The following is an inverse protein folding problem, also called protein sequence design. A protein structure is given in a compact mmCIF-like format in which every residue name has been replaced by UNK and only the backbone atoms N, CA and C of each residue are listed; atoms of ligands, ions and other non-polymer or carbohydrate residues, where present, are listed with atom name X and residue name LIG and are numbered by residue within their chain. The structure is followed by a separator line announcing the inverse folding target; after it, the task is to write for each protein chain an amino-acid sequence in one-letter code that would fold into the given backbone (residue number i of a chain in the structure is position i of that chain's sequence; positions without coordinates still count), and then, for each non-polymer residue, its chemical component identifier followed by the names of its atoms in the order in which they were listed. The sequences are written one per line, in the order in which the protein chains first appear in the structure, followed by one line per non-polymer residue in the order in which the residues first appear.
data_IF_592528598305
#
_entry.id   IF_592528598305
#
_cell.length_a   1.000
_cell.length_b   1.000
_cell.length_c   1.000
_cell.angle_alpha   90.00
_cell.angle_beta   90.00
_cell.angle_gamma   90.00
#
_symmetry.space_group_name_H-M   'P 1'
#
loop_
_entity.id
_entity.type
_entity.pdbx_description
1 polymer ?
#
# COMPACT_ATOMS: atom_id res chain seq x y z
N UNK A 1 -6.30 -6.10 -7.03
CA UNK A 1 -6.40 -5.65 -6.05
C UNK A 1 -7.03 -4.83 -5.31
N UNK A 2 -8.56 -4.80 -4.49
CA UNK A 2 -8.98 -4.07 -3.91
C UNK A 2 -8.98 -3.11 -3.02
N UNK A 3 -9.04 -1.67 -2.82
CA UNK A 3 -8.77 -1.06 -1.63
C UNK A 3 -9.38 -1.76 -0.74
N UNK A 4 -9.23 -1.85 0.76
CA UNK A 4 -9.84 -2.70 1.49
C UNK A 4 -9.97 -1.10 3.07
N UNK A 5 -8.68 -0.49 3.13
CA UNK A 5 -9.15 0.66 3.79
C UNK A 5 -8.05 1.21 3.46
N UNK A 6 -8.17 2.75 3.97
CA UNK A 6 -6.69 4.07 3.96
C UNK A 6 -7.55 4.42 5.36
N UNK A 7 -6.38 4.88 6.16
CA UNK A 7 -6.53 5.63 7.37
C UNK A 7 -5.27 6.61 6.72
N UNK A 8 -5.50 8.06 7.38
CA UNK A 8 -5.33 9.32 7.31
C UNK A 8 -4.01 9.58 8.74
N UNK A 9 -3.16 10.22 9.06
CA UNK A 9 -2.70 11.05 10.36
C UNK A 9 -2.62 9.70 11.19
N UNK A 10 -2.39 8.74 10.84
CA UNK A 10 -1.85 7.65 11.64
C UNK A 10 -0.52 7.86 12.53
N UNK A 11 -0.68 7.69 13.64
CA UNK A 11 0.30 8.00 14.28
C UNK A 11 1.23 6.69 15.13
N UNK A 12 2.38 6.79 14.83
CA UNK A 12 3.18 5.57 14.93
C UNK A 12 4.11 5.84 16.21
N UNK A 13 4.38 5.23 17.36
CA UNK A 13 4.90 5.63 18.59
C UNK A 13 6.18 6.04 18.48
N UNK A 14 6.91 5.35 17.96
CA UNK A 14 8.50 5.49 17.25
C UNK A 14 8.77 6.71 15.90
N UNK A 15 7.95 7.30 15.75
CA UNK A 15 7.75 8.85 14.79
C UNK A 15 7.20 9.90 15.19
N UNK A 16 7.22 10.97 15.20
CA UNK A 16 6.85 12.11 15.22
C UNK A 16 5.86 12.70 14.26
N UNK A 17 6.17 12.37 12.87
CA UNK A 17 5.41 12.71 11.63
C UNK A 17 4.33 12.21 11.99
N UNK A 18 2.98 12.18 11.25
CA UNK A 18 1.98 11.53 10.56
C UNK A 18 2.36 10.90 9.16
N UNK A 19 1.38 9.88 9.33
CA UNK A 19 1.42 9.06 7.98
C UNK A 19 -0.41 8.84 7.43
N UNK A 20 0.08 8.15 6.58
CA UNK A 20 -1.31 7.28 5.56
C UNK A 20 -0.67 6.04 5.24
N UNK A 21 -1.78 5.32 5.74
CA UNK A 21 -1.78 3.89 5.71
C UNK A 21 -2.67 3.48 4.78
N UNK A 22 -2.52 2.64 3.39
CA UNK A 22 -3.39 1.62 2.76
C UNK A 22 -2.84 0.58 2.37
N UNK A 23 -4.47 -0.62 3.29
CA UNK A 23 -4.01 -1.89 2.82
C UNK A 23 -5.48 -2.25 1.72
N UNK A 24 -4.29 -2.45 0.63
CA UNK A 24 -5.34 -3.59 -1.11
C UNK A 24 -5.43 -5.03 -0.42
N UNK A 25 -6.30 -5.24 -0.77
CA UNK A 25 -6.52 -7.16 -0.82
C UNK A 25 -7.43 -7.66 -2.01
N UNK A 26 -6.99 -8.48 -2.45
CA UNK A 26 -7.60 -9.46 -3.77
C UNK A 26 -8.78 -10.17 -2.75
N UNK A 27 -10.55 -9.76 -3.11
CA UNK A 27 -11.33 -10.25 -1.96
C UNK A 27 -11.44 -10.18 -0.84
N UNK A 28 -10.68 -9.69 0.14
CA UNK A 28 -10.91 -9.53 1.48
C UNK A 28 -9.84 -10.96 1.90
N UNK A 29 -8.70 -11.41 1.03
CA UNK A 29 -7.78 -12.29 1.14
C UNK A 29 -6.07 -12.03 0.88
N UNK A 30 -5.62 -12.91 0.89
CA UNK A 30 -4.15 -13.04 0.43
C UNK A 30 -4.11 -13.33 -0.98
N UNK A 31 -3.17 -12.59 -1.81
CA UNK A 31 -2.12 -11.63 -1.31
C UNK A 31 -2.46 -10.64 -0.95
N UNK A 32 -2.43 -9.08 0.22
CA UNK A 32 -2.34 -8.14 0.31
C UNK A 32 -0.78 -7.00 0.02
N UNK A 33 -1.41 -6.28 -0.23
CA UNK A 33 -0.61 -4.99 -0.49
C UNK A 33 -0.65 -4.18 0.83
N UNK A 34 0.42 -3.93 1.73
CA UNK A 34 0.44 -2.54 2.78
C UNK A 34 1.13 -1.44 1.72
N UNK A 35 0.69 -0.09 2.18
CA UNK A 35 1.38 0.93 1.63
C UNK A 35 1.57 2.26 2.72
N UNK A 36 2.55 3.16 3.12
CA UNK A 36 2.76 3.78 4.02
C UNK A 36 3.40 4.85 3.49
N UNK A 37 2.95 5.98 3.46
CA UNK A 37 3.82 7.41 3.24
C UNK A 37 3.81 8.24 4.85
N UNK A 38 4.66 9.07 4.53
CA UNK A 38 5.38 9.85 5.51
C UNK A 38 4.84 10.60 4.97
N UNK A 39 3.70 11.70 5.78
CA UNK A 39 2.83 13.11 5.01
C UNK A 39 3.26 13.69 4.92
N UNK A 40 4.59 14.75 5.95
CA UNK A 40 5.38 15.31 5.65
C UNK A 40 6.89 15.20 4.92
N UNK A 41 7.04 14.13 4.65
CA UNK A 41 8.52 14.33 3.74
C UNK A 41 8.25 13.57 2.40
N UNK A 42 6.81 12.83 2.72
CA UNK A 42 6.67 12.30 0.91
C UNK A 42 7.20 11.05 0.81
N UNK A 43 7.56 10.84 1.66
CA UNK A 43 8.57 9.04 1.70
C UNK A 43 7.53 7.79 1.62
N UNK A 44 7.55 6.92 0.59
CA UNK A 44 6.81 6.16 0.90
C UNK A 44 7.36 4.56 0.95
N UNK A 45 6.68 3.90 1.55
CA UNK A 45 6.93 2.48 1.61
C UNK A 45 6.04 1.56 1.24
N UNK A 46 6.18 0.53 0.39
CA UNK A 46 5.03 -0.72 0.37
C UNK A 46 5.90 -2.12 0.25
N UNK A 47 4.87 -3.14 0.87
CA UNK A 47 5.05 -4.55 0.95
C UNK A 47 4.09 -5.22 0.63
N UNK A 48 3.98 -6.57 -0.76
CA UNK A 48 3.11 -7.67 -0.36
C UNK A 48 3.40 -8.63 0.13
N UNK A 49 1.96 -9.32 0.99
CA UNK A 49 2.13 -10.34 1.48
C UNK A 49 1.50 -11.52 1.50
N UNK A 50 1.80 -12.85 0.70
CA UNK A 50 1.69 -13.67 0.54
C UNK A 50 1.00 -14.78 1.62
N UNK A 51 1.45 -14.79 3.20
CA UNK A 51 1.28 -15.01 3.99
C UNK A 51 1.93 -14.44 5.23
N UNK A 52 1.57 -14.41 6.42
CA UNK A 52 2.12 -14.19 7.79
C UNK A 52 3.19 -14.82 8.63
N UNK A 53 4.24 -13.83 8.39
CA UNK A 53 4.90 -14.70 9.45
C UNK A 53 5.06 -13.83 10.82
N UNK A 54 3.93 -15.15 11.65
CA UNK A 54 4.41 -14.98 13.22
C UNK A 54 5.22 -15.96 13.63
N UNK A 55 5.84 -16.00 15.06
CA UNK A 55 6.70 -16.73 15.92
C UNK A 55 5.52 -17.58 16.73
N UNK A 56 4.30 -17.94 16.37
CA UNK A 56 3.48 -18.90 17.72
C UNK A 56 2.02 -18.46 16.45
N UNK A 57 1.04 -19.19 17.61
CA UNK A 57 -0.03 -20.10 17.18
C UNK A 57 -0.64 -18.40 16.34
N UNK A 58 -1.29 -18.66 14.82
CA UNK A 58 -0.96 -17.37 14.11
C UNK A 58 -2.62 -17.70 14.06
N UNK A 59 -3.26 -16.73 14.24
CA UNK A 59 -4.26 -16.35 14.08
C UNK A 59 -4.88 -16.53 12.79
N UNK A 60 -6.23 -16.51 12.20
CA UNK A 60 -6.78 -16.52 10.83
C UNK A 60 -6.56 -15.31 9.84
N UNK A 61 -6.19 -15.38 8.96
CA UNK A 61 -5.69 -14.34 8.33
C UNK A 61 -6.82 -13.14 8.67
N UNK A 62 -8.17 -13.00 8.50
CA UNK A 62 -9.06 -12.06 8.44
C UNK A 62 -9.18 -11.44 10.10
N UNK A 63 -9.01 -12.03 10.92
CA UNK A 63 -8.31 -11.80 12.28
C UNK A 63 -7.23 -10.79 12.47
N UNK A 64 -6.35 -11.07 12.04
CA UNK A 64 -5.34 -10.32 11.58
C UNK A 64 -5.30 -8.88 10.92
N UNK A 65 -6.02 -9.08 9.72
CA UNK A 65 -6.54 -7.71 8.96
C UNK A 65 -7.66 -7.27 9.75
N UNK A 66 -8.49 -7.41 10.32
CA UNK A 66 -9.46 -6.72 11.18
C UNK A 66 -8.73 -6.30 12.68
N UNK A 67 -7.93 -6.70 13.35
CA UNK A 67 -7.32 -6.25 14.02
C UNK A 67 -6.34 -5.13 13.33
N UNK A 68 -5.44 -5.06 12.60
CA UNK A 68 -4.85 -3.85 11.57
C UNK A 68 -5.60 -2.85 11.11
N UNK A 69 -6.74 -3.42 10.68
CA UNK A 69 -7.61 -2.25 10.40
C UNK A 69 -7.73 -1.31 11.62
N UNK A 70 -8.45 -1.93 12.74
CA UNK A 70 -8.86 -1.67 14.20
C UNK A 70 -7.68 -0.56 15.05
N UNK A 71 -6.61 -1.18 14.65
CA UNK A 71 -5.14 -0.28 15.67
C UNK A 71 -5.17 0.93 14.52
N UNK A 72 -5.17 0.61 13.33
CA UNK A 72 -4.54 2.09 12.82
C UNK A 72 -5.74 3.22 12.64
N UNK A 73 -6.78 2.79 13.32
CA UNK A 73 -8.02 3.57 13.28
C UNK A 73 -7.88 4.14 14.55
N UNK A 74 -7.38 3.57 15.30
CA UNK A 74 -7.19 3.78 16.91
C UNK A 74 -6.05 4.99 16.62
N UNK A 75 -5.29 4.61 16.49
CA UNK A 75 -3.96 5.50 15.88
C UNK A 75 -4.22 6.51 15.40
N UNK A 76 -4.98 7.09 14.34
CA UNK A 76 -5.44 8.59 13.85
C UNK A 76 -6.47 9.61 14.79
N UNK A 77 -6.89 8.53 15.49
CA UNK A 77 -7.73 9.38 16.57
C UNK A 77 -7.41 9.71 17.63
N UNK A 78 -5.97 9.27 17.77
CA UNK A 78 -5.16 9.92 19.13
C UNK A 78 -5.98 9.48 20.52
N UNK A 79 -6.59 8.57 20.41
CA UNK A 79 -7.29 7.79 21.51
C UNK A 79 -6.29 7.19 22.75
N UNK A 80 -6.90 7.13 24.01
CA UNK A 80 -5.89 6.65 25.16
C UNK A 80 -5.63 5.11 25.24
N UNK A 81 -6.21 4.67 23.85
CA UNK A 81 -6.12 3.25 23.22
C UNK A 81 -4.96 2.94 23.54
N UNK A 82 -3.45 2.02 23.40
CA UNK A 82 -2.04 1.85 23.30
C UNK A 82 -2.80 1.57 21.59
N UNK A 83 -1.33 2.11 20.84
CA UNK A 83 -1.94 1.27 19.87
C UNK A 83 -0.65 0.56 19.40
N UNK A 84 -1.49 -0.97 19.04
CA UNK A 84 -0.84 -2.32 19.05
C UNK A 84 -0.02 -1.91 17.62
N UNK A 85 0.08 -1.14 17.02
CA UNK A 85 0.90 -0.69 16.03
C UNK A 85 1.65 0.29 15.75
N UNK A 86 2.72 -0.12 14.99
CA UNK A 86 4.23 1.11 15.61
C UNK A 86 4.70 0.54 13.67
N UNK A 87 5.84 1.71 13.49
CA UNK A 87 6.52 1.59 12.40
C UNK A 87 8.35 1.82 13.13
N UNK A 88 9.02 0.92 12.45
CA UNK A 88 10.54 0.78 13.36
C UNK A 88 11.50 0.92 11.93
N UNK A 89 12.32 2.20 11.96
CA UNK A 89 13.33 1.90 11.40
C UNK A 89 14.27 0.75 10.95
N UNK A 90 14.20 0.41 9.35
CA UNK A 90 15.40 -0.45 9.14
C UNK A 90 16.21 -0.58 8.37
N UNK A 91 16.97 -1.42 7.98
CA UNK A 91 18.33 -0.87 7.43
C UNK A 91 17.80 -0.39 5.48
N UNK A 92 18.77 -0.06 5.10
CA UNK A 92 18.80 0.56 3.78
C UNK A 92 17.47 1.29 3.19
N UNK A 93 16.98 1.88 4.44
CA UNK A 93 15.85 2.65 4.17
C UNK A 93 14.65 1.87 3.82
N UNK A 94 14.47 0.81 4.31
CA UNK A 94 13.35 0.00 4.60
C UNK A 94 12.49 -0.01 5.87
N UNK A 95 11.47 -0.05 6.05
CA UNK A 95 10.93 -0.16 7.45
C UNK A 95 10.06 -1.68 7.82
N UNK A 96 10.33 -1.24 9.07
CA UNK A 96 8.93 -2.93 9.43
C UNK A 96 7.85 -1.79 10.01
N UNK A 97 6.48 -2.51 9.90
CA UNK A 97 5.52 -2.08 11.16
C UNK A 97 5.49 -3.30 11.52
N UNK A 98 5.02 -3.22 12.70
CA UNK A 98 4.58 -3.98 13.67
C UNK A 98 3.47 -4.41 14.43
N UNK A 99 2.70 -5.18 14.43
CA UNK A 99 1.51 -5.47 15.16
C UNK A 99 1.54 -6.37 16.25
N UNK A 100 1.64 -6.33 17.38
CA UNK A 100 2.10 -7.36 18.04
C UNK A 100 3.01 -8.38 18.01
N UNK A 101 2.71 -9.45 17.58
CA UNK A 101 3.71 -10.42 17.05
C UNK A 101 3.76 -10.62 15.86
N UNK A 102 3.03 -9.92 15.16
CA UNK A 102 3.35 -9.77 13.29
C UNK A 102 3.71 -8.68 13.11
N UNK A 103 5.09 -8.86 11.98
CA UNK A 103 5.76 -8.36 11.31
C UNK A 103 5.54 -8.07 10.01
N UNK A 104 5.56 -6.94 9.10
CA UNK A 104 5.51 -6.36 7.83
C UNK A 104 6.50 -5.70 7.38
N UNK A 105 7.37 -6.19 6.30
CA UNK A 105 8.83 -5.63 6.44
C UNK A 105 8.39 -4.59 4.83
N UNK A 106 8.51 -3.82 4.77
CA UNK A 106 8.51 -2.58 3.46
C UNK A 106 9.30 -1.96 2.62
N UNK A 107 9.51 -2.33 1.84
CA UNK A 107 10.30 -1.54 1.08
C UNK A 107 9.89 -0.05 0.63
N UNK A 108 10.99 0.42 0.20
CA UNK A 108 10.54 1.60 0.13
C UNK A 108 10.34 1.70 -1.99
N UNK A 109 9.30 3.22 -1.87
CA UNK A 109 9.03 2.81 -3.14
C UNK A 109 9.74 3.67 -3.81
N UNK A 110 10.08 3.50 -4.68
CA UNK A 110 11.27 4.38 -5.65
C UNK A 110 10.62 5.45 -6.59
N UNK A 111 11.08 6.63 -6.38
CA UNK A 111 10.80 7.76 -6.94
C UNK A 111 10.81 6.65 -8.73
N UNK A 112 11.55 6.77 -8.61
CA UNK A 112 11.98 6.07 -9.98
C UNK A 112 10.68 5.06 -11.00
N UNK A 113 10.45 4.14 -10.11
CA UNK A 113 9.25 3.38 -10.21
C UNK A 113 8.19 3.99 -10.62
N UNK A 114 7.34 4.89 -9.99
CA UNK A 114 6.78 6.44 -10.55
C UNK A 114 6.53 6.72 -11.91
N UNK A 115 7.65 7.23 -12.30
CA UNK A 115 8.23 8.25 -13.56
C UNK A 115 7.96 6.97 -14.49
N UNK A 116 9.12 5.48 -14.43
CA UNK A 116 8.90 4.49 -15.26
C UNK A 116 7.11 3.83 -15.40
N UNK A 117 6.12 3.65 -14.74
CA UNK A 117 4.47 3.46 -14.52
C UNK A 117 4.48 4.96 -15.24
N UNK A 118 4.36 5.92 -15.13
CA UNK A 118 3.99 6.88 -15.69
C UNK A 118 4.26 7.10 -17.33
N UNK A 119 5.60 7.20 -17.57
CA UNK A 119 6.07 6.63 -18.96
C UNK A 119 5.40 5.69 -19.99
N UNK A 120 5.36 4.45 -18.85
CA UNK A 120 4.69 3.70 -19.50
C UNK A 120 3.23 3.93 -20.34
N UNK A 121 2.33 4.61 -19.36
CA UNK A 121 1.06 5.14 -19.23
C UNK A 121 0.98 5.74 -20.62
N UNK A 122 2.09 6.84 -20.43
CA UNK A 122 1.60 7.42 -21.96
C UNK A 122 1.81 7.18 -23.19
N UNK A 123 3.21 5.88 -22.83
CA UNK A 123 3.13 4.97 -24.23
C UNK A 123 2.36 4.24 -24.94
N UNK A 124 1.61 3.89 -23.57
CA UNK A 124 0.10 3.12 -24.26
C UNK A 124 -0.78 4.35 -24.41
N UNK A 125 -1.45 5.38 -24.18
CA UNK A 125 -2.10 6.13 -24.24
C UNK A 125 -1.82 6.62 -25.81
N UNK A 126 -0.67 6.69 -26.09
CA UNK A 126 -0.26 7.00 -27.30
C UNK A 126 -0.48 6.06 -28.42
N UNK A 127 -0.27 4.68 -28.61
CA UNK A 127 -0.68 3.16 -28.97
C UNK A 127 -2.01 3.39 -29.14
N UNK A 128 -2.96 3.60 -27.63
CA UNK A 128 -4.61 3.15 -28.16
C UNK A 128 -4.37 4.84 -29.19
N UNK A 129 -4.25 5.65 -29.26
CA UNK A 129 -4.49 6.75 -30.30
C UNK A 129 -4.38 6.28 -31.35
N UNK A 130 -3.13 5.93 -31.36
CA UNK A 130 -2.83 5.59 -33.27
C UNK A 130 -3.42 4.48 -33.57
N UNK A 131 -3.78 3.47 -32.94
CA UNK A 131 -4.87 1.97 -33.19
C UNK A 131 -6.19 2.80 -33.36
N UNK A 132 -6.82 3.59 -32.69
CA UNK A 132 -8.19 4.99 -32.94
C UNK A 132 -7.71 4.80 -34.25
N UNK A 133 -6.65 5.72 -34.72
CA UNK A 133 -7.24 6.70 -35.79
C UNK A 133 -6.76 5.49 -37.22
N UNK A 134 -5.91 4.38 -37.00
CA UNK A 134 -5.79 3.65 -37.82
C UNK A 134 -7.52 2.87 -38.44
N UNK A 135 -8.30 2.43 -37.21
CA UNK A 135 -9.16 2.29 -36.77
C UNK A 135 -10.71 2.64 -37.72
N UNK A 136 -10.79 3.63 -37.43
CA UNK A 136 -11.55 4.72 -38.13
C UNK A 136 -11.21 5.21 -39.66
N UNK A 137 -9.61 4.83 -40.05
CA UNK A 137 -9.14 5.07 -41.48
C UNK A 137 -9.93 4.07 -42.47
N UNK A 138 -9.89 2.67 -41.94
CA UNK A 138 -10.40 1.76 -42.50
C UNK A 138 -12.00 1.40 -42.66
N UNK A 139 -12.40 2.33 -41.72
CA UNK A 139 -14.07 1.69 -41.38
C UNK A 139 -14.01 2.90 -42.67
N UNK A 140 -14.11 3.84 -42.92
CA UNK A 140 -14.24 5.05 -44.09
C UNK A 140 -13.76 4.54 -45.49
N UNK A 141 -12.64 3.47 -45.69
CA UNK A 141 -12.36 3.47 -46.70
C UNK A 141 -12.61 1.72 -47.26
N UNK A 142 -13.85 0.97 -46.28
CA UNK A 142 -14.28 -0.26 -46.62
C UNK A 142 -16.04 -0.42 -46.61
N UNK A 143 -15.96 0.88 -47.18
CA UNK A 143 -17.07 1.11 -47.78
C UNK A 143 -17.42 1.63 -49.24
#
# INVERSE_FOLDING_TARGET
MNQLLEVEFVHFPSHVDTFRVRVDTSDGHLPFKLWVENTTSKHEWAGVFHELNATSDVLPWHDVLAMLKSSLVASSTKSNVPADVDLIDGPNGHVEMTMGQYKFNLAPVDADTTTKLEDRVHALEAQVTELKKTTEWLQQHQK
#
